data_IF_367047431057
#
_entry.id   IF_367047431057
#
_cell.length_a   1.000
_cell.length_b   1.000
_cell.length_c   1.000
_cell.angle_alpha   90.00
_cell.angle_beta   90.00
_cell.angle_gamma   90.00
#
_symmetry.space_group_name_H-M   'P 1'
#
loop_
_entity.id
_entity.type
_entity.pdbx_description
1 polymer ?
#
# COMPACT_ATOMS: atom_id res chain seq x y z
N UNK A 1 -26.34 -0.10 47.18
CA UNK A 1 -24.82 -0.16 46.68
C UNK A 1 -24.55 -0.84 45.31
N UNK A 2 -25.32 -2.31 44.86
CA UNK A 2 -25.22 -3.13 43.81
C UNK A 2 -26.30 -2.31 42.68
N UNK A 3 -27.25 -1.43 43.08
CA UNK A 3 -27.93 -0.93 42.31
C UNK A 3 -27.22 0.65 41.99
N UNK A 4 -26.52 1.47 41.89
CA UNK A 4 -25.94 2.54 41.94
C UNK A 4 -24.60 1.93 40.84
N UNK A 5 -23.84 1.26 41.17
CA UNK A 5 -22.98 0.29 40.59
C UNK A 5 -23.17 0.28 39.46
N UNK A 6 -24.37 -0.47 38.49
CA UNK A 6 -25.19 -0.79 37.47
C UNK A 6 -25.10 0.72 36.77
N UNK A 7 -25.97 1.49 37.50
CA UNK A 7 -26.38 3.16 37.07
C UNK A 7 -24.84 3.33 36.61
N UNK A 8 -24.14 3.72 37.26
CA UNK A 8 -22.87 3.96 36.40
C UNK A 8 -22.32 3.29 35.78
N UNK A 9 -22.48 2.40 35.45
CA UNK A 9 -21.67 1.23 34.41
C UNK A 9 -22.44 1.11 33.26
N UNK A 10 -23.43 1.59 33.44
CA UNK A 10 -24.37 1.99 31.90
C UNK A 10 -24.15 3.57 31.62
N UNK A 11 -24.10 4.17 32.40
CA UNK A 11 -23.85 5.46 31.40
C UNK A 11 -22.52 5.91 31.50
N UNK A 12 -21.23 4.79 31.57
CA UNK A 12 -19.94 4.99 30.92
C UNK A 12 -20.57 4.01 29.51
N UNK A 13 -20.98 3.05 29.61
CA UNK A 13 -21.37 2.60 28.35
C UNK A 13 -21.81 3.38 27.58
N UNK A 14 -22.63 4.23 27.56
CA UNK A 14 -23.34 5.24 27.17
C UNK A 14 -22.63 6.08 26.27
N UNK A 15 -22.01 6.79 27.43
CA UNK A 15 -20.64 7.77 27.03
C UNK A 15 -19.91 7.02 26.27
N UNK A 16 -19.46 5.91 26.02
CA UNK A 16 -18.27 5.32 25.40
C UNK A 16 -19.22 5.35 23.38
N UNK A 17 -20.51 4.83 23.96
CA UNK A 17 -21.18 4.36 22.76
C UNK A 17 -21.27 6.28 21.63
N UNK A 18 -21.60 7.02 22.31
CA UNK A 18 -21.56 8.13 21.98
C UNK A 18 -20.28 8.67 21.48
N UNK A 19 -19.53 8.84 22.02
CA UNK A 19 -18.09 9.00 21.87
C UNK A 19 -17.73 8.13 20.49
N UNK A 20 -17.85 7.28 20.56
CA UNK A 20 -17.78 5.76 19.04
C UNK A 20 -18.14 6.61 18.08
N UNK A 21 -19.62 7.14 18.05
CA UNK A 21 -20.41 7.77 17.07
C UNK A 21 -20.14 9.13 16.62
N UNK A 22 -19.70 9.61 17.26
CA UNK A 22 -18.76 11.47 16.91
C UNK A 22 -17.85 11.13 15.95
N UNK A 23 -16.72 10.15 16.92
CA UNK A 23 -15.11 9.59 15.86
C UNK A 23 -15.82 9.19 14.53
N UNK A 24 -16.79 8.36 14.23
CA UNK A 24 -17.03 7.35 13.01
C UNK A 24 -17.95 8.75 12.69
N UNK A 25 -18.64 9.43 12.76
CA UNK A 25 -18.73 10.68 11.98
C UNK A 25 -17.95 12.07 11.38
N UNK A 26 -17.04 12.16 12.32
CA UNK A 26 -15.69 12.35 12.13
C UNK A 26 -15.00 11.77 11.01
N UNK A 27 -14.93 10.55 10.67
CA UNK A 27 -14.08 10.17 10.08
C UNK A 27 -14.70 10.60 8.50
N UNK A 28 -16.01 9.92 8.49
CA UNK A 28 -16.97 10.12 7.54
C UNK A 28 -16.92 11.50 6.74
N UNK A 29 -16.99 12.53 7.69
CA UNK A 29 -17.31 14.08 7.33
C UNK A 29 -16.08 14.84 6.68
N UNK A 30 -14.57 13.79 7.40
CA UNK A 30 -13.37 14.66 6.60
C UNK A 30 -12.78 13.63 5.56
N UNK A 31 -14.04 12.77 5.02
CA UNK A 31 -13.41 11.68 3.94
C UNK A 31 -12.25 10.90 3.90
N UNK A 32 -11.92 10.20 5.50
CA UNK A 32 -10.40 10.25 5.55
C UNK A 32 -10.72 8.23 5.08
N UNK A 33 -9.29 8.05 5.31
CA UNK A 33 -8.80 6.51 4.87
C UNK A 33 -8.74 5.80 6.36
N UNK A 34 -9.30 4.88 6.64
CA UNK A 34 -9.73 4.13 7.22
C UNK A 34 -8.72 3.40 8.38
N UNK A 35 -8.69 2.83 9.38
CA UNK A 35 -7.65 2.86 10.39
C UNK A 35 -6.90 1.32 9.57
N UNK A 36 -5.50 1.28 9.75
CA UNK A 36 -4.84 0.15 9.56
C UNK A 36 -4.91 -0.06 7.79
N UNK A 37 -5.21 0.93 7.34
CA UNK A 37 -4.89 0.20 5.74
C UNK A 37 -3.50 0.56 5.19
N UNK A 38 -2.59 -0.39 4.87
CA UNK A 38 -1.82 -0.50 4.25
C UNK A 38 -1.56 -0.76 2.77
N UNK A 39 -0.41 -0.09 2.23
CA UNK A 39 -0.05 -0.35 0.63
C UNK A 39 1.69 -0.44 0.85
N UNK A 40 1.96 -1.58 0.41
CA UNK A 40 3.39 -2.24 0.17
C UNK A 40 4.08 -1.79 1.62
N UNK A 41 3.38 -1.99 3.13
CA UNK A 41 4.11 -1.60 3.71
C UNK A 41 4.22 -0.16 4.71
N UNK A 42 3.32 0.81 3.13
CA UNK A 42 3.54 2.12 3.79
C UNK A 42 1.71 2.35 4.50
N UNK A 43 1.66 3.10 5.85
CA UNK A 43 0.50 3.46 6.13
C UNK A 43 -0.35 4.62 5.57
N UNK A 44 -1.80 4.45 5.41
CA UNK A 44 -2.37 5.73 4.96
C UNK A 44 -3.45 6.06 5.67
N UNK A 45 -3.14 5.33 6.91
CA UNK A 45 -4.34 5.24 7.80
C UNK A 45 -4.74 6.93 7.94
N UNK A 46 -6.01 7.51 8.03
CA UNK A 46 -6.49 8.84 8.61
C UNK A 46 -6.04 10.01 7.77
N UNK A 47 -5.59 9.56 6.51
CA UNK A 47 -5.42 10.69 5.42
C UNK A 47 -6.21 10.72 4.61
N UNK A 48 -6.87 12.20 4.42
CA UNK A 48 -7.90 12.93 3.24
C UNK A 48 -7.55 12.38 1.80
N UNK A 49 -8.63 12.72 1.40
CA UNK A 49 -8.52 11.88 -0.24
C UNK A 49 -7.56 12.82 -1.32
N UNK A 50 -7.57 13.87 -0.51
CA UNK A 50 -6.22 14.53 -1.37
C UNK A 50 -4.72 14.52 -0.93
N UNK A 51 -4.51 14.41 0.58
CA UNK A 51 -3.65 14.46 0.91
C UNK A 51 -2.83 12.96 0.72
N UNK A 52 -3.88 11.81 0.76
CA UNK A 52 -3.79 10.37 0.10
C UNK A 52 -3.69 10.30 -1.06
N UNK A 53 -3.52 11.18 -2.07
CA UNK A 53 -3.58 11.09 -3.30
C UNK A 53 -2.09 11.99 -3.55
N UNK A 54 -1.24 13.23 -2.62
CA UNK A 54 0.06 13.31 -3.15
C UNK A 54 0.53 12.36 -2.11
N UNK A 55 0.33 11.28 -1.02
CA UNK A 55 1.25 10.94 -0.26
C UNK A 55 1.74 9.55 -1.43
N UNK A 56 0.35 9.09 -2.07
CA UNK A 56 0.68 8.32 -2.84
C UNK A 56 1.58 8.13 -4.04
N UNK A 57 1.50 9.77 -4.78
CA UNK A 57 2.50 9.85 -5.89
C UNK A 57 3.75 9.90 -5.15
N UNK A 58 4.30 10.68 -4.65
CA UNK A 58 5.25 10.55 -4.02
C UNK A 58 6.13 9.35 -3.66
N UNK A 59 5.32 8.50 -2.52
CA UNK A 59 6.17 7.16 -2.22
C UNK A 59 6.19 6.59 -3.40
N UNK A 60 5.44 6.45 -4.48
CA UNK A 60 5.54 5.64 -6.25
C UNK A 60 6.93 6.39 -6.62
N UNK A 61 6.74 7.49 -6.95
CA UNK A 61 8.05 8.59 -7.66
C UNK A 61 9.75 7.71 -6.39
N UNK A 62 9.41 7.32 -5.13
CA UNK A 62 10.15 7.45 -4.50
C UNK A 62 10.50 6.07 -4.78
N UNK A 63 9.53 4.77 -5.04
CA UNK A 63 9.78 3.14 -5.13
C UNK A 63 10.29 3.05 -6.61
N UNK A 64 10.03 3.59 -7.44
CA UNK A 64 10.08 3.74 -8.63
C UNK A 64 11.59 4.46 -9.24
N UNK A 65 12.50 5.15 -8.25
CA UNK A 65 13.33 5.91 -8.82
C UNK A 65 14.89 4.86 -7.56
N UNK A 66 14.33 3.90 -6.63
CA UNK A 66 14.89 3.07 -5.38
C UNK A 66 15.96 2.67 -6.29
N UNK A 67 17.30 2.28 -6.14
CA UNK A 67 17.96 1.33 -6.90
C UNK A 67 17.80 0.13 -6.29
N UNK A 68 17.85 -1.11 -7.53
CA UNK A 68 17.81 -2.52 -7.21
C UNK A 68 18.85 -3.06 -7.60
N UNK A 69 20.11 -4.13 -6.72
CA UNK A 69 20.54 -4.43 -7.44
C UNK A 69 20.21 -5.69 -8.20
N UNK A 70 21.15 -5.90 -9.23
CA UNK A 70 21.01 -6.90 -9.89
C UNK A 70 22.31 -7.98 -9.90
N UNK A 71 22.33 -9.18 -9.85
CA UNK A 71 23.59 -9.98 -9.55
C UNK A 71 23.07 -11.33 -10.70
N UNK A 72 24.29 -10.69 -11.46
CA UNK A 72 24.84 -11.98 -13.18
C UNK A 72 26.30 -12.08 -13.08
N UNK A 73 26.43 -13.48 -12.89
CA UNK A 73 27.55 -14.29 -12.87
C UNK A 73 28.64 -13.51 -12.21
N UNK A 74 28.31 -13.33 -11.33
CA UNK A 74 29.62 -12.59 -10.14
C UNK A 74 29.48 -11.12 -10.26
N UNK A 75 29.17 -10.36 -11.36
CA UNK A 75 28.73 -9.01 -11.36
C UNK A 75 27.73 -8.36 -10.92
N UNK A 76 27.13 -6.82 -10.43
CA UNK A 76 26.46 -6.83 -9.75
C UNK A 76 26.14 -5.40 -10.14
N UNK A 77 24.85 -4.78 -10.93
CA UNK A 77 24.66 -3.86 -11.60
C UNK A 77 23.24 -3.17 -10.47
N UNK A 78 23.38 -1.86 -10.44
CA UNK A 78 22.24 -1.25 -9.93
C UNK A 78 21.08 -0.73 -11.08
N UNK A 79 20.34 -1.26 -11.43
CA UNK A 79 18.76 -0.44 -12.26
C UNK A 79 18.01 -0.13 -11.17
N UNK A 80 16.73 0.90 -11.51
CA UNK A 80 15.51 1.50 -10.90
C UNK A 80 14.34 1.01 -12.31
N UNK A 81 13.62 0.67 -11.21
CA UNK A 81 11.87 0.49 -11.32
C UNK A 81 11.47 1.22 -12.79
N UNK A 82 12.27 2.51 -12.62
CA UNK A 82 11.80 3.10 -13.64
C UNK A 82 12.81 2.97 -14.96
N UNK A 83 13.91 2.77 -15.48
CA UNK A 83 14.81 2.11 -15.99
C UNK A 83 14.53 0.79 -17.07
N UNK A 84 13.36 0.07 -16.09
CA UNK A 84 12.64 -0.84 -16.67
C UNK A 84 11.17 -0.56 -17.40
N UNK A 85 10.88 0.64 -16.69
CA UNK A 85 9.17 1.06 -17.14
C UNK A 85 8.19 0.30 -16.81
N UNK A 86 8.22 -0.14 -15.14
CA UNK A 86 7.37 -0.48 -14.56
C UNK A 86 6.43 0.75 -14.59
N UNK A 87 5.08 -0.22 -15.13
CA UNK A 87 3.94 0.93 -15.26
C UNK A 87 2.95 0.86 -13.94
N UNK A 88 3.02 1.44 -12.95
CA UNK A 88 2.23 1.09 -12.09
C UNK A 88 0.76 2.35 -12.07
N UNK A 89 -0.57 1.82 -12.38
CA UNK A 89 -1.57 2.99 -12.45
C UNK A 89 -1.78 3.50 -11.48
N UNK A 90 -1.22 4.44 -10.79
CA UNK A 90 -2.00 5.25 -9.61
C UNK A 90 -3.55 5.16 -9.56
N UNK A 91 -3.99 5.19 -10.05
CA UNK A 91 -5.56 5.81 -9.87
C UNK A 91 -6.19 4.28 -9.52
N UNK A 92 -5.42 3.65 -10.38
CA UNK A 92 -6.13 2.14 -9.92
C UNK A 92 -5.75 1.72 -8.42
N UNK A 93 -4.51 1.93 -7.97
CA UNK A 93 -4.50 2.09 -6.60
C UNK A 93 -4.96 2.92 -5.56
N UNK A 94 -5.06 4.20 -6.02
CA UNK A 94 -5.76 5.13 -5.45
C UNK A 94 -7.81 4.44 -4.81
N UNK A 95 -8.28 4.41 -6.27
CA UNK A 95 -9.54 3.64 -5.98
C UNK A 95 -9.78 2.72 -5.47
N UNK A 96 -8.60 1.56 -4.57
CA UNK A 96 -8.97 0.42 -3.81
C UNK A 96 -8.46 0.92 -2.58
N UNK A 97 -7.72 2.21 -1.82
CA UNK A 97 -7.88 3.14 -1.00
C UNK A 97 -9.72 3.04 0.00
N UNK A 98 -9.50 2.59 1.37
CA UNK A 98 -11.16 2.78 1.94
C UNK A 98 -11.42 3.70 2.04
N UNK A 99 -12.06 4.71 1.79
CA UNK A 99 -12.63 5.93 1.95
C UNK A 99 -13.70 5.55 3.41
N UNK A 100 -14.00 6.40 4.55
CA UNK A 100 -14.76 6.52 5.05
C UNK A 100 -16.14 6.65 4.81
N UNK A 101 -16.03 8.23 3.56
CA UNK A 101 -17.51 7.81 2.93
C UNK A 101 -18.46 6.82 2.15
N UNK A 102 -17.52 5.87 2.04
CA UNK A 102 -17.73 5.01 0.93
C UNK A 102 -18.77 4.16 1.44
N UNK A 103 -18.57 3.88 2.95
CA UNK A 103 -18.69 2.62 4.03
C UNK A 103 -19.87 2.72 4.66
N UNK A 104 -20.24 1.55 5.29
CA UNK A 104 -21.57 1.96 6.26
C UNK A 104 -21.00 1.92 7.47
N UNK A 105 -21.56 2.41 8.77
CA UNK A 105 -20.36 2.40 10.05
C UNK A 105 -20.40 1.22 10.84
N UNK A 106 -21.37 0.28 10.63
CA UNK A 106 -21.15 -1.37 10.65
C UNK A 106 -20.03 -1.74 9.59
N UNK A 107 -19.63 -1.32 8.00
CA UNK A 107 -18.21 -1.96 7.53
C UNK A 107 -16.88 -0.72 8.29
N UNK A 108 -16.87 0.20 8.58
CA UNK A 108 -16.38 1.22 8.91
C UNK A 108 -15.38 0.11 10.57
N UNK A 109 -16.49 -0.08 11.43
CA UNK A 109 -15.85 -0.87 12.52
C UNK A 109 -15.39 -2.06 12.32
N UNK A 110 -15.86 -2.87 11.05
CA UNK A 110 -15.11 -3.92 10.63
C UNK A 110 -13.91 -3.86 9.70
N UNK A 111 -13.62 -3.09 9.37
CA UNK A 111 -12.46 -3.04 8.67
C UNK A 111 -11.45 -2.03 9.12
N UNK A 112 -11.66 -1.18 10.50
CA UNK A 112 -11.15 -0.29 11.59
C UNK A 112 -10.45 -1.93 12.33
N UNK A 113 -10.84 -3.15 12.54
CA UNK A 113 -10.72 -4.52 13.44
C UNK A 113 -10.13 -4.77 12.27
N UNK A 114 -10.53 -5.17 11.33
CA UNK A 114 -9.31 -6.31 10.34
C UNK A 114 -8.24 -5.57 10.02
N UNK A 115 -8.37 -4.75 9.27
CA UNK A 115 -7.28 -3.43 8.55
C UNK A 115 -7.50 -3.70 7.38
N UNK A 116 -6.93 -3.06 6.08
CA UNK A 116 -6.66 -3.47 4.42
C UNK A 116 -5.52 -3.42 4.13
N UNK A 117 -4.65 -4.06 3.36
CA UNK A 117 -3.58 -3.91 2.79
C UNK A 117 -4.24 -4.14 1.29
N UNK A 118 -4.15 -2.94 0.53
CA UNK A 118 -3.55 -3.00 -0.72
C UNK A 118 -2.41 -3.48 -1.68
N UNK A 119 -3.02 -4.06 -2.25
CA UNK A 119 -1.56 -4.62 -3.04
C UNK A 119 -1.27 -4.00 -4.79
N UNK A 120 0.22 -3.80 -4.59
CA UNK A 120 0.44 -2.94 -6.25
C UNK A 120 -0.06 -4.11 -6.77
N UNK A 121 -0.77 -3.42 -8.11
CA UNK A 121 -0.53 -4.11 -9.51
C UNK A 121 0.43 -3.56 -10.35
N UNK A 122 1.53 -3.85 -10.65
CA UNK A 122 2.59 -3.77 -11.58
C UNK A 122 2.41 -4.47 -12.82
N UNK A 123 2.52 -3.58 -13.55
CA UNK A 123 2.93 -4.17 -14.92
C UNK A 123 4.41 -4.12 -15.31
N UNK A 124 4.79 -5.89 -15.94
CA UNK A 124 6.67 -5.01 -16.39
C UNK A 124 6.24 -5.75 -17.62
N UNK A 125 6.95 -5.09 -18.33
CA UNK A 125 7.10 -5.39 -19.71
C UNK A 125 8.25 -6.04 -19.54
N UNK A 126 8.02 -7.36 -19.95
CA UNK A 126 9.36 -8.56 -20.21
C UNK A 126 10.09 -7.63 -21.14
N UNK A 127 10.01 -7.19 -22.43
CA UNK A 127 11.08 -6.81 -23.52
C UNK A 127 12.19 -5.81 -22.71
N UNK A 128 11.05 -4.40 -21.80
CA UNK A 128 12.40 -3.32 -21.30
C UNK A 128 13.12 -3.71 -20.24
N UNK A 129 12.69 -5.26 -19.64
CA UNK A 129 13.02 -5.58 -18.86
C UNK A 129 14.10 -6.29 -19.06
N UNK A 130 14.25 -7.48 -20.29
CA UNK A 130 15.47 -7.51 -20.84
C UNK A 130 16.14 -6.93 -21.23
N UNK A 131 15.57 -5.78 -22.54
CA UNK A 131 16.86 -4.65 -22.70
C UNK A 131 17.78 -3.82 -21.70
N UNK A 132 16.78 -4.02 -20.92
CA UNK A 132 17.60 -3.13 -19.80
C UNK A 132 18.69 -4.11 -18.99
N UNK A 133 18.49 -5.02 -18.97
CA UNK A 133 18.87 -6.19 -18.64
C UNK A 133 20.55 -6.50 -19.44
N UNK A 134 20.34 -6.30 -20.53
CA UNK A 134 21.53 -7.00 -21.68
C UNK A 134 22.14 -5.53 -21.89
N UNK A 135 21.96 -4.25 -21.95
CA UNK A 135 22.46 -2.91 -21.58
C UNK A 135 23.22 -3.06 -20.21
N UNK A 136 23.10 -3.76 -19.39
CA UNK A 136 23.74 -3.25 -18.17
C UNK A 136 24.25 -4.63 -18.47
N UNK A 137 24.12 -5.61 -18.81
CA UNK A 137 25.31 -7.15 -18.86
C UNK A 137 25.42 -7.29 -20.20
N UNK A 138 26.16 -6.59 -20.96
CA UNK A 138 26.31 -7.00 -22.37
C UNK A 138 27.43 -8.15 -22.94
N UNK A 139 27.74 -8.87 -21.71
CA UNK A 139 28.93 -10.11 -21.59
C UNK A 139 27.96 -11.26 -21.25
N UNK A 140 26.72 -11.51 -21.15
CA UNK A 140 25.48 -11.97 -20.60
C UNK A 140 25.23 -12.69 -22.11
N UNK A 141 25.43 -13.78 -22.78
CA UNK A 141 24.60 -14.73 -23.24
C UNK A 141 23.30 -14.82 -23.73
N UNK A 142 22.15 -14.78 -24.15
CA UNK A 142 21.03 -14.91 -24.10
C UNK A 142 20.98 -16.02 -23.92
N UNK A 143 20.42 -16.33 -23.30
CA UNK A 143 19.69 -17.32 -22.16
C UNK A 143 18.18 -17.90 -22.86
N UNK A 144 17.56 -18.47 -23.43
CA UNK A 144 16.03 -18.84 -24.16
C UNK A 144 15.19 -19.42 -23.04
N UNK A 145 16.14 -19.95 -21.64
CA UNK A 145 15.46 -20.83 -21.01
C UNK A 145 15.58 -20.08 -19.35
N UNK A 146 15.89 -17.98 -19.30
CA UNK A 146 16.07 -17.60 -18.14
C UNK A 146 15.15 -17.49 -16.86
N UNK A 147 14.76 -18.21 -15.56
CA UNK A 147 13.87 -18.06 -15.03
C UNK A 147 14.01 -17.27 -13.64
N UNK A 148 13.46 -15.70 -14.37
CA UNK A 148 13.62 -14.85 -13.23
C UNK A 148 12.83 -15.33 -11.76
N UNK A 149 13.72 -15.21 -10.77
CA UNK A 149 13.12 -15.70 -9.33
C UNK A 149 13.66 -14.09 -8.68
N UNK A 150 12.23 -13.55 -8.28
CA UNK A 150 12.13 -12.35 -7.58
C UNK A 150 11.80 -12.53 -5.80
N UNK A 151 12.72 -12.40 -5.39
CA UNK A 151 12.94 -12.44 -3.65
C UNK A 151 12.48 -11.18 -3.04
N UNK A 152 12.32 -10.87 -2.10
CA UNK A 152 11.55 -9.80 -1.76
C UNK A 152 12.57 -7.94 -2.03
N UNK A 153 14.00 -8.51 -2.04
CA UNK A 153 15.29 -7.21 -2.57
C UNK A 153 15.51 -7.52 -3.75
N UNK A 154 15.72 -8.85 -4.24
CA UNK A 154 17.03 -9.06 -5.40
C UNK A 154 16.00 -10.10 -6.23
N UNK A 155 16.98 -9.54 -7.65
CA UNK A 155 16.04 -9.91 -8.91
C UNK A 155 17.45 -11.45 -9.38
N UNK A 156 17.22 -12.62 -9.10
CA UNK A 156 18.01 -14.03 -9.11
C UNK A 156 18.01 -14.22 -10.58
N UNK A 157 19.02 -13.99 -11.52
CA UNK A 157 19.16 -15.15 -12.86
C UNK A 157 19.70 -16.03 -13.09
#
# INVERSE_FOLDING_TARGET
MKVFIKVIFCVIIMAVLTAGMFVLDAFKRNDLILPRTQFASIDFTGLSRSEARIFLEENLKNFLTKPMQIGARGAVQSITMQEINVGINTDIIFNQLPFAADFSNAEIIFWTIAGKRVEPKAKISKAELFRSIEEKFPDIPRSTNALFGLTANKIII
#
